data_IF_670545909762
#
_entry.id   IF_670545909762
#
_cell.length_a   1.000
_cell.length_b   1.000
_cell.length_c   1.000
_cell.angle_alpha   90.00
_cell.angle_beta   90.00
_cell.angle_gamma   90.00
#
_symmetry.space_group_name_H-M   'P 1'
#
loop_
_entity.id
_entity.type
_entity.pdbx_description
1 polymer ?
#
# COMPACT_ATOMS: atom_id res chain seq x y z
N UNK A 1 -1.19 -20.63 30.40
CA UNK A 1 -1.95 -20.09 30.59
C UNK A 1 -1.32 -18.32 31.00
N UNK A 2 -1.36 -17.53 30.21
CA UNK A 2 -0.10 -16.47 30.48
C UNK A 2 -0.53 -15.40 31.47
N UNK A 3 0.63 -15.53 32.65
CA UNK A 3 0.38 -15.00 33.65
C UNK A 3 0.29 -13.31 33.62
N UNK A 4 0.74 -12.60 32.34
CA UNK A 4 0.36 -11.09 31.69
C UNK A 4 -0.97 -11.01 31.55
N UNK A 5 -1.64 -11.92 31.09
CA UNK A 5 -2.91 -12.09 31.07
C UNK A 5 -3.82 -11.62 32.04
N UNK A 6 -3.57 -12.29 33.28
CA UNK A 6 -4.60 -12.40 34.48
C UNK A 6 -3.65 -11.33 35.39
N UNK A 7 -2.38 -10.17 35.22
CA UNK A 7 -2.26 -9.18 35.12
C UNK A 7 -2.66 -8.07 34.72
N UNK A 8 -3.44 -7.90 33.76
CA UNK A 8 -3.50 -6.72 32.66
C UNK A 8 -5.54 -7.05 33.33
N UNK A 9 -5.92 -8.14 33.54
CA UNK A 9 -7.14 -8.12 33.80
C UNK A 9 -7.77 -7.95 35.11
N UNK A 10 -6.40 -8.30 36.29
CA UNK A 10 -6.76 -7.62 37.66
C UNK A 10 -6.59 -5.76 37.46
N UNK A 11 -5.73 -5.54 36.50
CA UNK A 11 -5.46 -4.22 36.81
C UNK A 11 -6.67 -3.27 36.56
N UNK A 12 -7.27 -3.78 34.98
CA UNK A 12 -8.70 -3.32 34.09
C UNK A 12 -9.62 -3.05 35.73
N UNK A 13 -9.93 -4.45 36.42
CA UNK A 13 -10.93 -4.77 37.59
C UNK A 13 -10.54 -3.38 38.49
N UNK A 14 -9.23 -3.31 39.04
CA UNK A 14 -8.92 -1.73 40.23
C UNK A 14 -9.38 -0.64 39.56
N UNK A 15 -8.89 -0.65 38.18
CA UNK A 15 -9.57 0.59 37.32
C UNK A 15 -10.33 0.78 37.38
N UNK A 16 -11.52 -0.12 37.11
CA UNK A 16 -12.93 0.02 37.18
C UNK A 16 -13.45 0.74 38.35
N UNK A 17 -13.22 -0.23 39.69
CA UNK A 17 -13.47 -0.25 40.91
C UNK A 17 -13.07 1.32 41.34
N UNK A 18 -11.60 1.98 41.35
CA UNK A 18 -10.85 3.12 40.91
C UNK A 18 -12.23 4.44 40.68
N UNK A 19 -12.73 4.21 39.23
CA UNK A 19 -13.75 4.77 38.89
C UNK A 19 -15.03 4.99 39.52
N UNK A 20 -15.43 3.73 39.84
CA UNK A 20 -17.15 3.64 40.89
C UNK A 20 -16.23 4.49 42.07
N UNK A 21 -15.50 4.36 43.02
CA UNK A 21 -15.32 4.74 43.92
C UNK A 21 -14.63 6.48 43.79
N UNK A 22 -14.40 7.16 42.60
CA UNK A 22 -14.03 8.39 42.54
C UNK A 22 -15.51 9.50 41.91
N UNK A 23 -16.25 8.70 41.32
CA UNK A 23 -17.45 9.14 40.61
C UNK A 23 -18.17 10.33 41.43
N UNK A 24 -18.05 11.35 40.44
CA UNK A 24 -18.91 12.45 41.45
C UNK A 24 -17.90 13.16 41.95
N UNK A 25 -16.77 13.01 42.41
CA UNK A 25 -15.33 13.87 42.76
C UNK A 25 -14.37 14.17 41.46
N UNK A 26 -14.34 12.94 40.28
CA UNK A 26 -12.88 13.48 39.93
C UNK A 26 -13.60 13.14 38.84
N UNK A 27 -14.51 11.61 38.54
CA UNK A 27 -15.21 11.36 37.37
C UNK A 27 -16.30 12.36 36.73
N UNK A 28 -16.49 12.59 35.88
CA UNK A 28 -18.28 12.86 35.72
C UNK A 28 -19.18 11.48 35.52
N UNK A 29 -20.17 11.95 36.12
CA UNK A 29 -21.62 10.84 36.04
C UNK A 29 -21.88 10.58 34.74
N UNK A 30 -22.21 9.34 35.07
CA UNK A 30 -23.20 8.98 33.65
C UNK A 30 -21.92 8.30 32.61
N UNK A 31 -20.70 8.64 32.67
CA UNK A 31 -19.74 8.55 31.43
C UNK A 31 -19.11 6.85 31.54
N UNK A 32 -19.39 6.30 32.62
CA UNK A 32 -18.76 4.71 32.89
C UNK A 32 -18.73 3.32 31.97
N UNK A 33 -19.55 3.92 30.60
CA UNK A 33 -19.45 2.90 29.60
C UNK A 33 -18.06 3.39 28.78
N UNK A 34 -17.99 4.52 28.55
CA UNK A 34 -17.00 5.29 27.87
C UNK A 34 -15.75 4.62 28.12
N UNK A 35 -15.88 5.49 29.74
CA UNK A 35 -14.49 4.82 30.83
C UNK A 35 -13.93 3.60 30.26
N UNK A 36 -15.20 2.92 30.70
CA UNK A 36 -14.55 1.36 30.54
C UNK A 36 -14.78 1.20 29.05
N UNK A 37 -14.84 1.34 27.85
CA UNK A 37 -14.73 1.14 26.78
C UNK A 37 -12.93 1.77 26.26
N UNK A 38 -12.61 3.13 26.21
CA UNK A 38 -11.19 3.47 26.53
C UNK A 38 -10.11 2.65 27.34
N UNK A 39 -10.59 2.17 28.54
CA UNK A 39 -9.97 1.20 29.19
C UNK A 39 -9.74 0.15 28.57
N UNK A 40 -10.50 -0.35 28.07
CA UNK A 40 -10.27 -1.79 27.54
C UNK A 40 -9.29 -1.78 26.04
N UNK A 41 -9.77 -0.88 25.17
CA UNK A 41 -8.71 -0.64 24.16
C UNK A 41 -7.87 -0.51 24.25
N UNK A 42 -7.50 0.75 25.50
CA UNK A 42 -6.01 0.85 26.07
C UNK A 42 -5.00 -0.18 26.06
N UNK A 43 -5.74 -1.00 26.92
CA UNK A 43 -4.94 -2.57 27.98
C UNK A 43 -4.79 -3.63 26.46
N UNK A 44 -5.61 -3.58 25.71
CA UNK A 44 -5.48 -4.72 24.40
C UNK A 44 -4.48 -3.81 23.93
N UNK A 45 -4.77 -2.66 23.27
CA UNK A 45 -3.22 -1.97 22.68
C UNK A 45 -2.02 -2.57 23.57
N UNK A 46 -1.88 -2.09 24.57
CA UNK A 46 -0.94 -1.99 25.67
C UNK A 46 -0.43 -3.65 25.72
N UNK A 47 -1.14 -4.55 25.47
CA UNK A 47 -1.00 -5.84 25.57
C UNK A 47 -0.05 -6.41 24.21
N UNK A 48 -1.06 -6.34 23.01
CA UNK A 48 0.08 -6.49 21.88
C UNK A 48 1.27 -5.92 21.81
N UNK A 49 1.12 -4.41 22.27
CA UNK A 49 2.80 -3.84 22.12
C UNK A 49 3.53 -4.50 23.07
N UNK A 50 3.28 -4.99 24.52
CA UNK A 50 4.37 -5.85 24.95
C UNK A 50 4.29 -7.39 24.57
N UNK A 51 3.96 -7.97 24.20
CA UNK A 51 3.56 -8.92 23.17
C UNK A 51 4.33 -9.32 21.67
N UNK A 52 4.69 -7.80 20.81
CA UNK A 52 5.70 -7.86 20.09
C UNK A 52 6.78 -7.47 20.83
N UNK A 53 6.83 -6.58 21.45
CA UNK A 53 8.50 -6.00 21.94
C UNK A 53 9.14 -7.80 23.00
N UNK A 54 8.38 -8.23 23.55
CA UNK A 54 8.61 -9.56 23.71
C UNK A 54 9.30 -10.68 23.05
N UNK A 55 9.30 -10.33 21.86
CA UNK A 55 9.24 -11.28 20.31
C UNK A 55 8.64 -12.34 20.29
N UNK A 56 7.65 -12.41 20.88
CA UNK A 56 6.83 -13.25 20.39
C UNK A 56 6.09 -13.36 18.92
N UNK A 57 6.31 -14.38 18.17
CA UNK A 57 5.70 -14.12 16.71
C UNK A 57 4.10 -14.08 16.89
N UNK A 58 4.28 -12.49 16.30
CA UNK A 58 2.53 -12.45 15.68
C UNK A 58 2.52 -12.56 14.56
N UNK A 59 1.36 -13.51 14.38
CA UNK A 59 0.84 -14.03 12.52
C UNK A 59 0.30 -12.94 12.31
N UNK A 60 1.20 -12.13 11.45
CA UNK A 60 0.58 -11.15 10.54
C UNK A 60 0.05 -11.65 9.38
N UNK A 61 -1.65 -12.02 9.16
CA UNK A 61 -2.09 -12.28 7.84
C UNK A 61 -1.43 -10.99 6.74
N UNK A 62 -1.11 -12.14 5.68
CA UNK A 62 -0.84 -11.32 4.67
C UNK A 62 -1.26 -10.92 3.70
N UNK A 63 -1.71 -9.19 3.17
CA UNK A 63 -2.56 -9.17 2.22
C UNK A 63 -2.63 -10.00 0.84
N UNK A 64 -3.84 -11.00 0.37
CA UNK A 64 -3.42 -11.70 -0.55
C UNK A 64 -3.37 -10.45 -2.02
N UNK A 65 -4.37 -9.34 -2.10
CA UNK A 65 -3.68 -8.31 -3.04
C UNK A 65 -2.27 -8.40 -3.13
N UNK A 66 -1.20 -7.02 -1.92
CA UNK A 66 -0.49 -7.75 -2.03
C UNK A 66 0.56 -8.78 -2.55
N UNK A 67 0.15 -9.76 -2.24
CA UNK A 67 0.85 -10.47 -2.68
C UNK A 67 0.87 -11.21 -4.40
N UNK A 68 -0.20 -11.05 -4.73
CA UNK A 68 -0.81 -11.21 -6.35
C UNK A 68 0.15 -10.12 -7.26
N UNK A 69 1.14 -9.05 -6.43
CA UNK A 69 1.04 -8.17 -7.45
C UNK A 69 2.73 -8.60 -7.11
N UNK A 70 3.46 -9.74 -6.29
CA UNK A 70 4.66 -9.77 -6.52
C UNK A 70 4.70 -10.77 -7.36
N UNK A 71 3.38 -11.92 -7.37
CA UNK A 71 3.28 -13.26 -7.86
C UNK A 71 3.21 -12.40 -9.41
N UNK A 72 2.16 -11.54 -10.00
CA UNK A 72 2.46 -11.19 -11.09
C UNK A 72 3.87 -10.94 -11.64
N UNK A 73 4.62 -9.77 -10.89
CA UNK A 73 6.31 -9.79 -11.04
C UNK A 73 6.57 -10.54 -11.77
N UNK A 74 6.76 -11.79 -10.88
CA UNK A 74 7.09 -13.22 -10.54
C UNK A 74 6.95 -13.90 -12.24
N UNK A 75 5.53 -13.84 -12.28
CA UNK A 75 5.06 -14.75 -14.04
C UNK A 75 5.87 -13.83 -15.03
N UNK A 76 6.11 -12.28 -14.84
CA UNK A 76 6.04 -11.59 -16.37
C UNK A 76 7.60 -11.52 -16.06
N UNK A 77 8.52 -11.61 -15.59
CA UNK A 77 10.09 -12.26 -14.97
C UNK A 77 10.07 -13.31 -15.83
N UNK A 78 9.36 -14.54 -15.49
CA UNK A 78 9.55 -16.01 -15.99
C UNK A 78 9.06 -16.06 -17.92
N UNK A 79 8.30 -15.12 -17.94
CA UNK A 79 7.79 -14.93 -19.74
C UNK A 79 8.47 -14.12 -20.10
N UNK A 80 9.50 -13.49 -19.45
CA UNK A 80 10.56 -12.78 -20.32
C UNK A 80 9.91 -11.11 -20.79
N UNK A 81 8.19 -10.72 -20.54
CA UNK A 81 7.81 -9.73 -20.71
C UNK A 81 7.92 -8.43 -19.20
N UNK A 82 7.79 -7.12 -20.01
CA UNK A 82 7.64 -6.30 -19.01
C UNK A 82 6.38 -6.04 -18.07
N UNK A 83 6.49 -5.49 -16.81
CA UNK A 83 5.67 -4.76 -16.11
C UNK A 83 5.15 -3.14 -16.49
N UNK A 84 3.39 -3.29 -16.47
CA UNK A 84 2.97 -2.06 -16.88
C UNK A 84 2.44 -1.50 -15.68
N UNK A 85 2.81 -0.55 -14.85
CA UNK A 85 2.36 0.11 -13.83
C UNK A 85 1.39 1.48 -14.52
N UNK A 86 0.56 1.37 -14.02
CA UNK A 86 -0.19 2.87 -14.42
C UNK A 86 -1.08 3.46 -13.47
N UNK A 87 -0.55 4.55 -12.91
CA UNK A 87 -0.63 5.59 -11.60
C UNK A 87 -2.26 6.00 -11.21
N UNK A 88 -3.22 5.86 -12.94
CA UNK A 88 -4.12 6.78 -13.12
C UNK A 88 -4.13 8.16 -13.56
N UNK A 89 -5.31 9.01 -13.59
CA UNK A 89 -4.94 10.57 -14.32
C UNK A 89 -5.00 11.79 -13.52
N UNK A 90 -4.86 11.43 -11.95
CA UNK A 90 -4.67 12.35 -11.45
C UNK A 90 -4.05 13.54 -10.59
N UNK A 91 -3.21 14.04 -10.24
CA UNK A 91 -2.85 14.67 -9.04
C UNK A 91 -2.26 14.12 -8.29
N UNK A 92 -1.30 14.62 -7.32
CA UNK A 92 -0.79 14.11 -6.07
C UNK A 92 -1.61 14.76 -5.25
N UNK A 93 -2.59 15.54 -5.37
CA UNK A 93 -3.92 16.28 -4.00
C UNK A 93 -4.72 15.08 -3.92
N UNK A 94 -5.14 14.13 -4.64
CA UNK A 94 -5.77 12.89 -5.02
C UNK A 94 -4.71 11.53 -3.65
N UNK A 95 -5.79 11.44 -2.67
CA UNK A 95 -5.25 9.89 -1.82
C UNK A 95 -5.03 8.70 -2.67
N UNK A 96 -5.39 8.47 -3.45
CA UNK A 96 -5.56 7.66 -4.29
C UNK A 96 -4.06 7.24 -4.99
N UNK A 97 -3.99 8.35 -6.06
CA UNK A 97 -2.53 8.56 -6.55
C UNK A 97 -1.69 8.41 -5.63
N UNK A 98 -1.37 8.86 -4.18
CA UNK A 98 -0.24 9.04 -3.38
C UNK A 98 -0.34 7.49 -3.18
N UNK A 99 -1.59 6.96 -2.68
CA UNK A 99 -1.71 5.45 -2.68
C UNK A 99 -1.27 4.10 -3.49
N UNK A 100 -1.48 4.95 -5.06
CA UNK A 100 -0.67 4.29 -5.67
C UNK A 100 0.07 4.38 -6.72
N UNK A 101 1.63 5.35 -5.88
CA UNK A 101 2.75 5.62 -6.15
C UNK A 101 3.59 4.73 -5.09
N UNK A 102 3.30 4.85 -3.76
CA UNK A 102 3.41 4.15 -2.82
C UNK A 102 3.43 2.56 -2.75
N UNK A 103 2.21 2.23 -3.57
CA UNK A 103 2.50 0.62 -4.56
C UNK A 103 3.35 0.14 -5.17
N UNK A 104 3.51 1.74 -6.56
CA UNK A 104 4.12 1.37 -7.08
C UNK A 104 6.12 1.11 -6.65
N UNK A 105 6.22 1.73 -5.43
CA UNK A 105 7.64 1.36 -4.93
C UNK A 105 7.73 0.09 -4.32
N UNK A 106 6.54 -0.81 -3.86
CA UNK A 106 6.83 -2.14 -3.73
C UNK A 106 6.70 -3.23 -4.56
N UNK A 107 5.80 -2.49 -5.98
CA UNK A 107 6.75 -3.05 -7.46
C UNK A 107 7.80 -2.74 -7.82
N UNK A 108 8.32 -1.89 -7.80
CA UNK A 108 9.90 -1.42 -8.41
C UNK A 108 10.37 -1.78 -7.21
N UNK A 109 10.28 -2.33 -6.19
CA UNK A 109 11.49 -3.12 -5.21
C UNK A 109 11.24 -4.61 -5.70
N UNK A 110 10.42 -5.33 -6.13
CA UNK A 110 10.37 -6.59 -6.61
C UNK A 110 10.91 -6.76 -8.31
N UNK A 111 10.64 -5.78 -9.25
CA UNK A 111 11.24 -5.59 -10.27
C UNK A 111 12.54 -5.86 -10.83
N UNK A 112 12.82 -4.93 -9.50
CA UNK A 112 14.55 -4.68 -9.42
C UNK A 112 15.24 -5.96 -8.44
N UNK A 113 14.83 -6.93 -7.86
CA UNK A 113 14.50 -7.81 -7.52
C UNK A 113 14.68 -9.52 -8.04
N UNK A 114 13.88 -9.37 -9.13
CA UNK A 114 13.80 -10.04 -10.23
C UNK A 114 14.33 -9.77 -11.85
N UNK A 115 15.03 -8.36 -11.70
CA UNK A 115 15.49 -8.35 -12.89
C UNK A 115 14.42 -8.10 -14.21
N UNK A 116 13.16 -7.75 -14.07
CA UNK A 116 12.06 -7.22 -14.69
C UNK A 116 12.34 -5.59 -15.12
N UNK A 117 11.53 -5.78 -16.43
CA UNK A 117 11.11 -4.73 -16.80
C UNK A 117 10.36 -3.67 -16.62
N UNK A 118 10.22 -2.50 -16.08
CA UNK A 118 9.11 -1.67 -15.58
C UNK A 118 8.99 -0.88 -16.57
N UNK A 119 7.79 -0.33 -17.15
CA UNK A 119 7.01 0.58 -17.67
C UNK A 119 6.14 1.73 -17.00
N UNK A 120 6.11 2.70 -16.47
CA UNK A 120 5.18 3.43 -15.97
C UNK A 120 4.90 4.49 -16.59
N UNK A 121 3.99 4.63 -17.58
CA UNK A 121 3.14 5.64 -17.86
C UNK A 121 2.44 6.37 -17.25
N UNK A 122 2.54 8.04 -17.00
CA UNK A 122 1.57 8.57 -16.60
C UNK A 122 1.12 9.66 -17.17
N UNK A 123 0.49 10.64 -16.55
CA UNK A 123 -1.06 11.95 -17.34
C UNK A 123 -0.03 12.79 -16.50
N UNK A 124 0.23 13.17 -15.70
CA UNK A 124 0.91 14.20 -14.77
C UNK A 124 2.52 14.15 -14.31
N UNK A 125 2.98 15.86 -15.07
CA UNK A 125 4.12 15.28 -15.02
C UNK A 125 5.27 15.54 -13.31
N UNK A 126 3.93 16.38 -12.42
CA UNK A 126 4.38 16.04 -10.85
C UNK A 126 3.92 14.52 -10.15
N UNK A 127 3.80 14.04 -10.83
CA UNK A 127 3.53 11.97 -10.53
C UNK A 127 4.72 11.75 -11.51
N UNK A 128 5.03 12.03 -12.60
CA UNK A 128 6.46 11.37 -13.24
C UNK A 128 7.29 11.70 -12.03
N UNK A 129 7.67 12.70 -12.07
CA UNK A 129 8.89 13.02 -11.16
C UNK A 129 8.81 12.32 -9.66
N UNK A 130 7.94 12.47 -8.95
CA UNK A 130 7.69 11.63 -7.85
C UNK A 130 7.51 10.25 -7.86
N UNK A 131 7.25 9.35 -9.15
CA UNK A 131 7.14 8.25 -9.29
C UNK A 131 8.37 8.07 -9.91
N UNK A 132 9.28 8.67 -10.59
CA UNK A 132 10.79 8.40 -10.74
C UNK A 132 11.70 8.49 -9.31
N UNK A 133 11.41 9.07 -8.52
CA UNK A 133 12.03 9.29 -7.21
C UNK A 133 11.94 8.27 -6.33
N UNK A 134 10.20 7.56 -6.04
CA UNK A 134 10.04 6.15 -5.65
C UNK A 134 10.93 5.03 -6.11
N UNK A 135 10.84 4.88 -7.52
CA UNK A 135 11.23 3.59 -8.40
C UNK A 135 13.01 3.68 -8.51
N UNK A 136 13.56 5.19 -8.24
CA UNK A 136 15.19 5.37 -8.07
C UNK A 136 15.45 4.47 -6.48
N UNK A 137 14.56 5.15 -5.31
CA UNK A 137 14.73 4.74 -4.07
C UNK A 137 14.38 3.40 -4.02
N UNK A 138 13.60 2.61 -4.89
CA UNK A 138 13.33 1.37 -4.41
C UNK A 138 14.60 0.73 -5.34
N UNK A 139 14.88 0.87 -6.37
CA UNK A 139 16.03 0.28 -6.77
C UNK A 139 17.01 0.25 -6.51
N UNK A 140 17.18 1.70 -5.88
CA UNK A 140 18.98 1.77 -4.70
C UNK A 140 18.73 0.55 -3.71
N UNK A 141 17.57 0.69 -2.74
CA UNK A 141 17.11 0.05 -1.47
C UNK A 141 17.33 -2.22 -1.97
N UNK A 142 16.91 -1.82 -3.34
CA UNK A 142 17.15 -3.48 -3.66
C UNK A 142 18.88 -3.86 -4.03
N UNK A 143 19.74 -3.00 -3.48
CA UNK A 143 21.30 -2.64 -4.42
C UNK A 143 21.29 -2.90 -5.62
N UNK A 144 20.37 -2.52 -6.78
CA UNK A 144 20.30 -2.47 -7.77
C UNK A 144 20.31 -1.35 -8.60
N UNK A 145 20.85 -0.51 -8.53
CA UNK A 145 20.63 1.04 -9.15
C UNK A 145 20.93 0.96 -10.25
N UNK A 146 21.59 -0.24 -10.93
CA UNK A 146 22.14 -0.39 -12.36
C UNK A 146 21.37 -0.80 -13.02
N UNK A 147 20.14 -1.04 -12.86
CA UNK A 147 18.89 -1.34 -13.46
C UNK A 147 17.68 0.05 -13.72
N UNK A 148 17.91 0.72 -12.90
CA UNK A 148 17.11 2.26 -12.88
C UNK A 148 17.46 3.36 -14.42
N UNK A 149 16.34 3.56 -14.97
CA UNK A 149 16.46 4.47 -15.95
C UNK A 149 15.02 5.17 -15.34
N UNK A 150 15.77 6.70 -15.30
CA UNK A 150 14.34 7.69 -15.61
C UNK A 150 13.59 7.77 -16.74
N UNK A 151 13.89 6.87 -17.54
CA UNK A 151 13.31 7.06 -18.62
C UNK A 151 11.63 5.81 -18.31
N UNK A 152 11.73 4.83 -17.37
CA UNK A 152 11.13 3.84 -16.81
C UNK A 152 9.64 4.40 -16.17
N UNK A 153 10.04 5.74 -15.80
CA UNK A 153 8.71 6.98 -15.69
C UNK A 153 8.06 8.16 -16.57
N UNK A 154 7.56 7.60 -17.38
CA UNK A 154 7.68 8.55 -18.51
C UNK A 154 5.94 9.53 -18.67
N UNK A 155 5.85 10.47 -19.22
CA UNK A 155 5.32 11.59 -19.33
C UNK A 155 4.60 10.94 -20.82
N UNK A 156 3.04 11.08 -20.64
CA UNK A 156 1.94 10.52 -22.17
C UNK A 156 1.45 11.79 -22.28
N UNK A 157 0.18 12.64 -21.76
CA UNK A 157 -0.76 13.55 -22.02
C UNK A 157 -1.44 13.40 -20.57
N UNK A 158 -1.82 15.30 -20.44
CA UNK A 158 -2.92 15.47 -19.22
C UNK A 158 -4.02 15.02 -19.54
N UNK A 159 -4.44 14.83 -20.87
CA UNK A 159 -6.03 14.55 -21.33
C UNK A 159 -6.21 13.25 -21.77
N UNK A 160 -7.17 13.25 -20.89
CA UNK A 160 -7.50 11.82 -20.20
C UNK A 160 -8.05 10.69 -21.60
N UNK A 161 -8.18 11.58 -22.60
CA UNK A 161 -8.38 10.02 -23.84
C UNK A 161 -7.33 9.54 -24.70
N UNK A 162 -6.20 10.85 -24.38
CA UNK A 162 -5.31 10.82 -25.40
C UNK A 162 -4.22 9.95 -24.67
N UNK A 163 -4.37 9.95 -22.86
CA UNK A 163 -3.42 9.00 -22.44
C UNK A 163 -3.60 7.66 -21.98
N UNK A 164 -5.34 7.61 -22.29
CA UNK A 164 -5.83 6.26 -22.34
C UNK A 164 -4.98 5.58 -23.54
N UNK A 165 -5.21 6.27 -25.07
CA UNK A 165 -4.95 5.57 -26.17
C UNK A 165 -3.27 5.15 -25.97
N UNK A 166 -3.04 6.13 -25.88
CA UNK A 166 -0.96 6.25 -25.47
C UNK A 166 -0.72 4.74 -24.25
N UNK A 167 -1.65 4.72 -23.47
CA UNK A 167 -0.71 3.48 -23.04
C UNK A 167 -1.64 1.99 -23.24
N UNK A 168 -2.59 2.39 -23.93
CA UNK A 168 -2.78 0.97 -25.16
C UNK A 168 -2.06 0.96 -25.97
N UNK A 169 -1.81 1.92 -26.78
CA UNK A 169 -0.82 1.59 -27.91
C UNK A 169 0.50 0.95 -27.50
N UNK A 170 0.84 1.19 -25.73
CA UNK A 170 1.97 0.32 -25.18
C UNK A 170 1.76 -1.06 -24.99
N UNK A 171 0.21 -1.01 -24.56
CA UNK A 171 -0.02 -2.32 -24.21
C UNK A 171 0.05 -2.99 -25.53
N UNK A 172 -0.22 -2.79 -26.88
CA UNK A 172 -0.58 -3.51 -27.36
C UNK A 172 0.68 -3.51 -28.24
N UNK A 173 1.93 -3.05 -28.30
CA UNK A 173 3.37 -3.12 -28.89
C UNK A 173 3.78 -4.14 -27.77
N UNK A 174 4.03 -3.74 -26.50
CA UNK A 174 5.21 -4.42 -25.47
C UNK A 174 4.28 -5.72 -25.02
N UNK A 175 3.02 -6.26 -25.32
CA UNK A 175 2.33 -7.39 -24.67
C UNK A 175 2.80 -7.31 -23.38
N UNK A 176 2.60 -6.51 -22.18
CA UNK A 176 3.04 -6.80 -20.89
C UNK A 176 2.76 -7.96 -20.57
N UNK A 177 3.24 -8.57 -19.64
CA UNK A 177 2.63 -9.96 -18.80
C UNK A 177 1.59 -9.30 -17.65
N UNK A 178 2.01 -8.19 -16.71
CA UNK A 178 0.96 -7.74 -15.73
C UNK A 178 0.73 -6.77 -15.81
N UNK A 179 -0.27 -6.12 -15.81
CA UNK A 179 -0.99 -4.51 -15.62
C UNK A 179 -1.27 -3.97 -14.69
N UNK A 180 -0.70 -3.14 -14.11
CA UNK A 180 -1.47 -2.85 -12.54
C UNK A 180 -2.06 -1.41 -13.15
N UNK A 181 -3.09 -1.30 -12.44
CA UNK A 181 -4.26 -0.21 -12.21
C UNK A 181 -3.94 0.38 -10.94
N UNK A 182 -3.20 1.05 -10.55
CA UNK A 182 -3.56 1.64 -9.02
C UNK A 182 -3.70 2.85 -8.87
N UNK A 183 -4.53 3.60 -8.48
CA UNK A 183 -4.29 5.07 -8.47
C UNK A 183 -5.48 5.92 -8.83
N UNK A 184 -6.42 6.74 -8.99
CA UNK A 184 -7.21 7.89 -9.15
C UNK A 184 -7.58 7.29 -11.06
N UNK A 185 -8.51 6.58 -11.12
CA UNK A 185 -9.18 5.98 -12.65
C UNK A 185 -10.73 6.82 -12.45
N UNK A 186 -11.20 7.20 -13.95
CA UNK A 186 -12.27 7.16 -14.41
C UNK A 186 -12.63 6.80 -15.47
N UNK A 187 -13.26 7.37 -16.75
CA UNK A 187 -13.77 6.47 -17.77
C UNK A 187 -13.06 5.59 -18.41
N UNK A 188 -11.54 6.00 -18.13
CA UNK A 188 -10.42 5.55 -18.98
C UNK A 188 -9.70 4.26 -18.45
N UNK A 189 -10.23 3.94 -17.30
CA UNK A 189 -10.16 2.76 -16.38
C UNK A 189 -11.13 1.30 -17.31
N UNK A 190 -11.88 1.69 -18.03
CA UNK A 190 -12.62 0.07 -18.80
C UNK A 190 -12.30 0.05 -20.01
N UNK A 191 -11.40 1.05 -20.25
CA UNK A 191 -10.59 1.44 -22.17
C UNK A 191 -9.44 0.67 -21.56
N UNK A 192 -8.72 1.00 -20.68
CA UNK A 192 -7.80 0.29 -20.49
C UNK A 192 -7.53 -1.33 -19.99
N UNK A 193 -8.17 -1.61 -18.93
CA UNK A 193 -9.21 -3.38 -18.24
C UNK A 193 -9.39 -3.91 -19.67
N UNK A 194 -10.39 -3.40 -20.61
CA UNK A 194 -10.68 -3.88 -22.16
C UNK A 194 -9.39 -4.71 -22.75
N UNK A 195 -8.37 -3.90 -22.92
CA UNK A 195 -7.47 -3.97 -23.87
C UNK A 195 -5.53 -4.66 -22.90
N UNK A 196 -6.15 -4.61 -21.48
CA UNK A 196 -5.04 -5.30 -20.79
C UNK A 196 -5.95 -6.85 -20.63
N UNK A 197 -7.38 -6.89 -21.02
CA UNK A 197 -7.46 -8.36 -20.63
C UNK A 197 -7.40 -9.19 -22.31
N UNK A 198 -7.04 -8.31 -23.46
CA UNK A 198 -6.68 -8.76 -25.13
C UNK A 198 -5.45 -9.42 -25.20
N UNK A 199 -4.16 -8.78 -24.37
CA UNK A 199 -3.10 -9.17 -24.76
C UNK A 199 -2.74 -10.31 -23.98
#
# INVERSE_FOLDING_TARGET
MNNKVIMWSVLFLILLGLYVLGEGMIFVEGSRVKFAAILLVSITIYYYIDRARSGEEIYLRTIPGLKALEEAVGRATEMGKSVLFVPGISDLDQVETITGLNILGHVAEHTAKYEASLNVPVSKSIVMEAGRDICKESYLKSGRPDLYSDDMVHYISDEQFAYAAGVNGIMEREKPAACFYLGKFYAESLILAETGNSI
#
